data_IF_630004291525
#
_entry.id   IF_630004291525
#
_cell.length_a   1.000
_cell.length_b   1.000
_cell.length_c   1.000
_cell.angle_alpha   90.00
_cell.angle_beta   90.00
_cell.angle_gamma   90.00
#
_symmetry.space_group_name_H-M   'P 1'
#
loop_
_entity.id
_entity.type
_entity.pdbx_description
1 polymer ?
#
# COMPACT_ATOMS: atom_id res chain seq x y z
N UNK A 1 -1.18 2.49 -18.26
CA UNK A 1 -1.59 1.15 -18.13
C UNK A 1 -1.29 0.36 -19.41
N UNK A 2 -1.15 0.60 -20.65
CA UNK A 2 -0.59 -0.36 -21.59
C UNK A 2 1.37 -0.48 -21.12
N UNK A 3 2.31 0.16 -21.03
CA UNK A 3 2.77 -0.14 -20.21
C UNK A 3 3.58 -1.37 -18.81
N UNK A 4 2.27 -1.06 -18.10
CA UNK A 4 2.35 -1.86 -17.07
C UNK A 4 1.55 -3.64 -17.81
N UNK A 5 0.56 -3.26 -18.82
CA UNK A 5 0.22 -4.34 -19.49
C UNK A 5 1.63 -5.27 -19.93
N UNK A 6 1.96 -4.40 -21.02
CA UNK A 6 3.32 -4.92 -21.62
C UNK A 6 4.16 -5.51 -20.75
N UNK A 7 4.43 -4.87 -19.49
CA UNK A 7 5.54 -5.89 -18.18
C UNK A 7 5.24 -6.61 -18.11
N UNK A 8 3.81 -7.16 -17.77
CA UNK A 8 3.21 -8.57 -17.62
C UNK A 8 3.08 -9.56 -18.69
N UNK A 9 2.55 -9.44 -20.40
CA UNK A 9 3.04 -9.73 -21.08
C UNK A 9 4.51 -10.01 -21.32
N UNK A 10 5.40 -10.49 -20.88
CA UNK A 10 6.77 -10.64 -20.99
C UNK A 10 6.90 -11.75 -20.64
N UNK A 11 7.92 -12.87 -21.34
CA UNK A 11 8.15 -13.95 -21.03
C UNK A 11 8.89 -14.22 -19.67
N UNK A 12 7.90 -15.73 -18.81
CA UNK A 12 8.27 -15.34 -17.79
C UNK A 12 9.73 -15.31 -17.23
N UNK A 13 11.29 -15.84 -18.29
CA UNK A 13 12.25 -15.86 -17.63
C UNK A 13 13.15 -14.45 -17.84
N UNK A 14 12.16 -13.35 -18.46
CA UNK A 14 12.33 -11.84 -18.09
C UNK A 14 11.70 -11.58 -16.82
N UNK A 15 10.53 -11.84 -16.47
CA UNK A 15 9.82 -11.53 -14.99
C UNK A 15 10.55 -12.18 -13.72
N UNK A 16 10.84 -13.22 -13.85
CA UNK A 16 11.76 -14.39 -12.96
C UNK A 16 12.77 -13.90 -12.46
N UNK A 17 13.69 -12.92 -13.22
CA UNK A 17 14.83 -12.41 -12.24
C UNK A 17 14.77 -11.36 -11.54
N UNK A 18 12.92 -10.35 -11.46
CA UNK A 18 12.46 -9.48 -10.06
C UNK A 18 12.08 -10.77 -9.24
N UNK A 19 12.02 -11.92 -9.40
CA UNK A 19 10.95 -12.32 -8.76
C UNK A 19 11.46 -12.61 -7.28
N UNK A 20 10.69 -12.68 -5.93
CA UNK A 20 11.16 -12.84 -4.87
C UNK A 20 9.94 -13.09 -3.92
N UNK A 21 9.83 -14.36 -3.02
CA UNK A 21 8.97 -14.48 -1.85
C UNK A 21 9.63 -13.74 -0.80
N UNK A 22 10.53 -13.15 -0.52
CA UNK A 22 10.84 -11.96 1.01
C UNK A 22 10.56 -11.24 1.33
N UNK A 23 9.99 -10.48 2.02
CA UNK A 23 8.95 -9.71 2.30
C UNK A 23 10.01 -8.12 2.99
N UNK A 24 11.34 -8.32 3.29
CA UNK A 24 12.08 -7.54 3.43
C UNK A 24 12.71 -7.21 2.65
N UNK A 25 12.50 -7.12 1.31
CA UNK A 25 13.47 -6.69 0.14
C UNK A 25 12.36 -5.41 -0.68
N UNK A 26 14.03 -4.54 -0.62
CA UNK A 26 13.46 -3.46 -0.65
C UNK A 26 13.91 -3.24 -2.19
N UNK A 27 13.57 -2.11 -3.18
CA UNK A 27 13.71 -1.84 -4.38
C UNK A 27 12.76 -2.46 -5.87
N UNK A 28 13.06 -3.31 -6.21
CA UNK A 28 11.95 -3.65 -7.55
C UNK A 28 11.73 -5.23 -7.56
N UNK A 29 10.71 -5.64 -6.93
CA UNK A 29 10.27 -7.06 -6.98
C UNK A 29 8.81 -7.50 -8.25
N UNK A 30 8.71 -8.68 -7.94
CA UNK A 30 7.99 -9.67 -8.97
C UNK A 30 7.58 -10.23 -8.23
N UNK A 31 6.26 -10.38 -7.52
CA UNK A 31 5.18 -11.42 -6.97
C UNK A 31 4.26 -11.94 -7.70
N UNK A 32 4.10 -13.06 -7.42
CA UNK A 32 2.53 -13.60 -8.11
C UNK A 32 2.44 -15.00 -6.63
N UNK A 33 1.09 -14.53 -6.15
CA UNK A 33 0.49 -14.84 -5.15
C UNK A 33 1.35 -14.80 -3.54
N UNK A 34 1.29 -13.55 -3.25
CA UNK A 34 2.16 -13.23 -2.20
C UNK A 34 2.25 -13.24 -1.23
N UNK A 35 0.56 -13.85 -0.58
CA UNK A 35 0.70 -14.36 0.73
C UNK A 35 0.51 -16.08 0.71
N UNK A 36 0.64 -16.31 -0.28
CA UNK A 36 0.59 -18.21 -0.25
C UNK A 36 0.88 -19.39 0.55
N UNK A 37 1.86 -18.95 1.52
CA UNK A 37 2.42 -19.36 2.38
C UNK A 37 1.76 -19.41 3.95
N UNK A 38 1.30 -17.81 3.98
CA UNK A 38 0.67 -17.86 5.05
C UNK A 38 -0.97 -17.20 5.61
N UNK A 39 -1.50 -17.72 4.36
CA UNK A 39 -3.04 -17.79 3.92
C UNK A 39 -3.49 -18.88 3.60
N UNK A 40 -4.73 -19.17 4.08
CA UNK A 40 -5.23 -20.80 3.50
C UNK A 40 -5.52 -20.99 2.28
N UNK A 41 -5.42 -19.74 1.22
CA UNK A 41 -5.96 -19.65 -0.13
C UNK A 41 -5.21 -18.98 -0.72
N UNK A 42 -5.22 -19.38 -1.85
CA UNK A 42 -3.89 -18.35 -3.38
C UNK A 42 -5.18 -17.17 -3.89
N UNK A 43 -4.30 -15.92 -3.77
CA UNK A 43 -4.74 -14.80 -4.59
C UNK A 43 -4.47 -15.07 -5.89
N UNK A 44 -5.52 -14.63 -6.74
CA UNK A 44 -5.23 -14.95 -8.32
C UNK A 44 -4.72 -13.15 -8.72
N UNK A 45 -3.60 -12.80 -8.64
CA UNK A 45 -2.84 -11.73 -9.03
C UNK A 45 -1.38 -11.87 -9.12
N UNK A 46 -0.24 -11.28 -10.16
CA UNK A 46 0.52 -10.88 -10.10
C UNK A 46 0.85 -9.27 -9.81
N UNK A 47 1.99 -8.86 -9.43
CA UNK A 47 2.33 -7.81 -8.73
C UNK A 47 3.75 -7.33 -9.33
N UNK A 48 3.98 -6.30 -9.85
CA UNK A 48 5.48 -5.83 -9.74
C UNK A 48 5.12 -4.37 -8.55
N UNK A 49 6.14 -4.53 -7.63
CA UNK A 49 6.65 -3.45 -7.23
C UNK A 49 7.37 -2.38 -6.92
N UNK A 50 7.44 -1.06 -6.65
CA UNK A 50 8.55 -0.83 -6.91
C UNK A 50 8.77 0.59 -6.25
N UNK A 51 9.63 0.27 -4.95
CA UNK A 51 10.29 1.33 -4.08
C UNK A 51 10.76 2.59 -4.77
N UNK A 52 9.61 3.85 -5.02
CA UNK A 52 10.48 5.00 -5.22
C UNK A 52 10.64 6.15 -3.99
N UNK A 53 10.44 5.85 -2.95
CA UNK A 53 10.76 7.02 -1.73
C UNK A 53 11.07 5.95 -0.78
N UNK A 54 11.41 6.34 0.38
CA UNK A 54 12.71 7.30 0.47
C UNK A 54 13.64 7.40 -0.76
N UNK A 55 14.72 8.40 -0.23
CA UNK A 55 15.69 8.10 -1.25
C UNK A 55 16.61 7.04 -0.85
N UNK A 56 17.26 7.07 0.39
CA UNK A 56 17.84 5.65 0.85
C UNK A 56 17.12 4.50 0.52
N UNK A 57 15.76 3.97 0.32
CA UNK A 57 15.01 2.86 -0.12
C UNK A 57 14.44 2.64 -1.71
N UNK A 58 14.87 3.54 -2.06
CA UNK A 58 14.31 3.97 -3.73
C UNK A 58 15.34 2.96 -4.49
N UNK A 59 14.51 2.27 -4.96
CA UNK A 59 15.31 1.42 -6.30
C UNK A 59 15.89 2.28 -7.17
N UNK A 60 17.14 1.64 -7.69
CA UNK A 60 18.22 2.23 -8.72
C UNK A 60 17.10 2.12 -9.94
N UNK A 61 17.18 3.49 -10.74
CA UNK A 61 16.33 3.19 -12.02
C UNK A 61 16.51 2.40 -13.11
N UNK A 62 17.95 1.72 -13.22
CA UNK A 62 18.35 1.06 -13.73
C UNK A 62 18.24 -0.74 -13.70
N UNK A 63 17.35 -0.38 -12.42
CA UNK A 63 16.54 -2.02 -11.74
C UNK A 63 15.18 -1.65 -12.08
N UNK A 64 14.67 -1.00 -12.61
CA UNK A 64 13.07 -0.56 -13.09
C UNK A 64 13.37 -1.04 -14.51
N UNK A 65 12.28 -1.83 -14.95
CA UNK A 65 12.10 -2.41 -16.13
C UNK A 65 11.94 -1.06 -17.15
N UNK A 66 12.77 -1.65 -17.97
CA UNK A 66 12.85 -0.58 -19.59
C UNK A 66 11.58 -0.53 -20.20
N UNK A 67 10.66 -1.01 -19.91
CA UNK A 67 9.58 -1.70 -20.63
C UNK A 67 8.37 -0.66 -20.02
N UNK A 68 8.56 -0.31 -18.56
CA UNK A 68 7.54 0.30 -18.22
C UNK A 68 8.07 1.52 -17.36
N UNK A 69 9.63 1.48 -17.52
CA UNK A 69 10.24 2.60 -16.56
C UNK A 69 9.80 4.00 -16.69
N UNK A 70 9.71 4.59 -18.22
CA UNK A 70 9.64 5.84 -17.66
C UNK A 70 8.03 6.63 -17.55
N UNK A 71 6.88 5.55 -17.75
CA UNK A 71 6.04 5.54 -17.32
C UNK A 71 5.52 5.49 -15.65
N UNK A 72 6.29 4.54 -15.39
CA UNK A 72 6.32 4.59 -14.27
C UNK A 72 6.91 4.97 -13.27
N UNK A 73 7.80 5.62 -13.47
CA UNK A 73 8.59 7.39 -12.79
C UNK A 73 7.32 8.58 -12.96
N UNK A 74 7.07 8.63 -14.37
CA UNK A 74 5.75 9.75 -14.85
C UNK A 74 4.98 9.41 -13.65
N UNK A 75 4.04 8.39 -13.31
CA UNK A 75 3.02 8.07 -12.83
C UNK A 75 3.42 8.04 -10.83
N UNK A 76 4.69 8.32 -10.88
CA UNK A 76 5.14 8.44 -9.29
C UNK A 76 5.11 9.81 -8.92
N UNK A 77 5.65 10.60 -9.66
CA UNK A 77 5.68 11.94 -9.87
C UNK A 77 4.48 12.83 -9.88
N UNK A 78 3.32 12.48 -10.69
CA UNK A 78 2.22 12.75 -10.81
C UNK A 78 1.33 12.57 -9.31
N UNK A 79 1.56 10.87 -9.21
CA UNK A 79 0.72 10.44 -7.75
C UNK A 79 1.19 10.96 -6.56
N UNK A 80 2.92 11.35 -6.43
CA UNK A 80 3.16 12.31 -5.18
C UNK A 80 2.51 13.60 -4.95
N UNK A 81 2.25 14.73 -5.84
CA UNK A 81 1.57 15.74 -5.99
C UNK A 81 -0.41 15.60 -5.87
N UNK A 82 -0.81 14.37 -6.56
CA UNK A 82 -2.06 14.29 -5.88
C UNK A 82 -2.12 14.27 -4.32
N UNK A 83 -1.28 12.64 -3.85
CA UNK A 83 -1.30 12.95 -2.51
C UNK A 83 -0.80 14.42 -1.45
N UNK A 84 0.21 15.21 -2.04
CA UNK A 84 0.25 16.18 -1.44
C UNK A 84 -1.20 17.08 -1.53
N UNK A 85 -1.55 17.16 -2.62
CA UNK A 85 -3.05 18.07 -2.15
C UNK A 85 -4.23 17.71 -1.40
N UNK A 86 -4.22 16.21 -1.57
CA UNK A 86 -5.12 15.14 -0.58
C UNK A 86 -4.89 15.48 0.92
N UNK A 87 -3.53 14.90 1.52
CA UNK A 87 -3.56 15.42 2.31
C UNK A 87 -3.85 16.95 3.09
N UNK A 88 -3.71 17.58 1.99
CA UNK A 88 -4.45 19.29 2.30
C UNK A 88 -6.17 19.14 2.40
N UNK A 89 -6.78 18.09 1.96
CA UNK A 89 -8.04 18.41 1.56
C UNK A 89 -9.23 16.80 2.07
N UNK A 90 -9.02 16.08 2.90
CA UNK A 90 -9.30 14.59 2.62
C UNK A 90 -10.64 14.40 3.17
N UNK A 91 -11.20 13.83 2.13
CA UNK A 91 -12.55 13.30 2.55
C UNK A 91 -13.00 12.13 1.46
N UNK A 92 -13.72 11.15 2.19
CA UNK A 92 -13.89 9.89 1.50
C UNK A 92 -13.89 8.82 0.13
N UNK A 93 -13.82 7.54 0.14
CA UNK A 93 -13.40 6.46 -1.06
C UNK A 93 -15.02 6.64 -1.82
N UNK A 94 -14.83 6.17 -3.26
CA UNK A 94 -16.05 6.25 -4.01
C UNK A 94 -15.56 5.08 -5.14
N UNK A 95 -16.84 4.94 -6.18
CA UNK A 95 -16.45 3.42 -6.66
C UNK A 95 -15.77 4.30 -7.48
N UNK A 96 -14.45 3.63 -8.81
CA UNK A 96 -14.21 3.79 -9.67
C UNK A 96 -14.63 4.67 -10.51
N UNK A 97 -14.54 5.76 -10.93
CA UNK A 97 -15.31 6.64 -12.41
C UNK A 97 -14.02 6.40 -13.12
N UNK A 98 -14.82 6.42 -14.61
CA UNK A 98 -13.69 6.27 -15.41
C UNK A 98 -13.18 7.40 -15.79
N UNK A 99 -11.67 7.48 -15.67
CA UNK A 99 -10.90 8.65 -15.53
C UNK A 99 -10.64 9.30 -14.26
N UNK A 100 -11.07 8.87 -13.45
CA UNK A 100 -10.88 8.75 -11.78
C UNK A 100 -10.16 8.32 -11.08
N UNK A 101 -9.15 8.65 -10.10
CA UNK A 101 -8.31 7.82 -8.80
C UNK A 101 -9.53 7.23 -7.91
N UNK A 102 -9.21 6.53 -7.22
CA UNK A 102 -9.78 6.14 -5.93
C UNK A 102 -9.17 6.17 -5.25
N UNK A 103 -8.89 6.98 -4.04
CA UNK A 103 -8.31 6.97 -2.85
C UNK A 103 -9.17 6.25 -1.89
N UNK A 104 -8.19 5.64 -0.79
CA UNK A 104 -8.44 4.99 0.20
C UNK A 104 -7.84 5.68 1.60
N UNK A 105 -8.58 5.61 3.21
CA UNK A 105 -7.78 5.76 4.07
C UNK A 105 -7.03 4.43 4.55
N UNK A 106 -6.08 4.39 4.96
CA UNK A 106 -5.13 3.32 6.13
C UNK A 106 -5.43 3.48 7.39
N UNK A 107 -4.89 2.35 7.71
CA UNK A 107 -4.79 2.35 9.61
C UNK A 107 -4.46 3.35 10.26
N UNK A 108 -3.11 3.55 9.61
CA UNK A 108 -2.37 4.80 10.48
C UNK A 108 -2.77 5.89 10.78
N UNK A 109 -3.76 6.15 9.28
CA UNK A 109 -4.19 7.72 9.55
C UNK A 109 -5.56 7.54 10.40
N UNK A 110 -6.55 6.36 10.20
CA UNK A 110 -7.27 6.35 11.25
C UNK A 110 -7.07 6.47 12.55
N UNK A 111 -6.08 6.00 13.01
CA UNK A 111 -5.37 6.01 14.08
C UNK A 111 -5.19 7.34 14.65
N UNK A 112 -4.18 7.48 13.68
CA UNK A 112 -3.34 9.30 13.73
C UNK A 112 -4.88 10.56 14.22
N UNK A 113 -5.76 10.18 13.66
CA UNK A 113 -7.17 10.93 13.28
C UNK A 113 -8.22 10.90 14.46
N UNK A 114 -8.09 9.92 15.24
CA UNK A 114 -8.56 8.93 16.56
C UNK A 114 -10.30 9.45 15.78
N UNK A 115 -10.01 8.24 14.81
CA UNK A 115 -11.55 7.68 13.76
C UNK A 115 -11.96 9.10 13.27
N UNK A 116 -11.39 10.04 13.12
CA UNK A 116 -11.79 11.28 12.32
C UNK A 116 -12.09 10.90 10.92
N UNK A 117 -10.98 10.06 10.30
CA UNK A 117 -10.84 9.27 9.18
C UNK A 117 -11.09 7.92 9.17
N UNK A 118 -11.82 6.76 8.63
CA UNK A 118 -11.91 5.44 8.71
C UNK A 118 -11.40 4.61 7.34
N UNK A 119 -10.59 3.34 7.96
CA UNK A 119 -10.02 2.68 7.15
C UNK A 119 -11.11 1.68 6.83
N UNK A 120 -11.10 1.40 5.45
CA UNK A 120 -12.56 0.65 5.28
C UNK A 120 -11.58 -0.84 4.87
N UNK A 121 -12.27 -1.89 4.71
CA UNK A 121 -12.21 -3.07 4.20
C UNK A 121 -12.36 -3.20 3.12
N UNK A 122 -11.61 -3.49 1.83
CA UNK A 122 -11.42 -3.37 0.57
C UNK A 122 -10.86 -4.80 -0.13
N UNK A 123 -11.49 -5.68 -1.34
CA UNK A 123 -11.69 -6.63 -1.58
C UNK A 123 -11.34 -6.64 -3.31
N UNK A 124 -10.87 -6.85 -3.76
CA UNK A 124 -10.97 -7.19 -5.43
C UNK A 124 -11.31 -8.76 -5.71
N UNK A 125 -12.36 -8.69 -6.52
CA UNK A 125 -13.19 -10.04 -6.83
C UNK A 125 -12.19 -10.31 -8.35
N UNK A 126 -12.22 -11.36 -8.47
CA UNK A 126 -12.17 -12.25 -10.38
C UNK A 126 -13.24 -12.09 -11.01
N UNK A 127 -12.67 -12.31 -11.98
CA UNK A 127 -13.60 -11.80 -13.22
C UNK A 127 -13.28 -12.94 -14.18
N UNK A 128 -14.71 -13.43 -14.20
CA UNK A 128 -14.47 -14.22 -15.63
C UNK A 128 -14.64 -13.32 -16.97
N UNK A 129 -13.49 -12.86 -17.49
CA UNK A 129 -13.26 -12.07 -18.49
C UNK A 129 -12.04 -12.81 -19.50
N UNK A 130 -12.51 -12.08 -20.76
CA UNK A 130 -11.41 -12.71 -21.75
C UNK A 130 -10.19 -11.82 -21.53
N UNK A 131 -9.90 -10.49 -21.08
CA UNK A 131 -9.08 -9.40 -21.07
C UNK A 131 -8.78 -9.44 -19.51
N UNK A 132 -7.24 -9.51 -19.02
CA UNK A 132 -7.42 -9.57 -17.77
C UNK A 132 -7.11 -7.61 -17.17
N UNK A 133 -7.60 -8.07 -15.72
CA UNK A 133 -7.75 -6.73 -15.14
C UNK A 133 -6.49 -6.18 -14.53
N UNK A 134 -6.13 -4.94 -15.03
CA UNK A 134 -4.98 -4.39 -14.75
C UNK A 134 -5.19 -2.94 -13.10
N UNK A 135 -4.63 -3.09 -12.40
CA UNK A 135 -4.75 -1.52 -11.44
C UNK A 135 -2.81 -1.26 -11.48
N UNK A 136 -2.54 0.27 -11.06
CA UNK A 136 -1.74 0.66 -10.88
C UNK A 136 -2.19 1.32 -9.15
N UNK A 137 -1.17 1.23 -8.37
CA UNK A 137 -1.55 1.29 -6.90
C UNK A 137 -0.36 2.20 -6.08
N UNK A 138 -0.31 3.42 -5.28
CA UNK A 138 0.52 3.91 -4.91
C UNK A 138 0.83 4.09 -3.67
N UNK A 139 1.24 3.31 -2.47
CA UNK A 139 0.71 3.84 -1.00
C UNK A 139 2.06 4.86 -0.57
N UNK A 140 1.45 5.68 -0.28
CA UNK A 140 2.25 6.68 1.00
C UNK A 140 1.82 6.81 2.61
N UNK A 141 3.31 5.92 3.03
CA UNK A 141 2.86 5.54 3.79
C UNK A 141 4.12 6.72 4.98
N UNK A 142 3.28 6.79 6.05
CA UNK A 142 4.49 7.78 7.09
C UNK A 142 5.95 6.85 6.79
N UNK A 143 6.93 7.64 6.78
CA UNK A 143 8.37 7.12 6.98
C UNK A 143 8.80 7.13 8.79
N UNK A 144 9.48 6.14 9.07
CA UNK A 144 10.04 5.58 10.37
C UNK A 144 11.44 6.32 10.61
N UNK A 145 12.28 6.96 9.68
CA UNK A 145 13.53 8.12 9.71
C UNK A 145 13.14 9.36 10.59
N UNK A 146 12.15 9.34 11.30
CA UNK A 146 11.65 10.53 11.83
C UNK A 146 11.60 10.11 13.54
N UNK A 147 12.25 11.48 14.40
CA UNK A 147 12.11 11.21 16.01
C UNK A 147 11.01 10.23 16.17
N UNK A 148 9.83 10.23 15.44
CA UNK A 148 8.59 9.72 15.58
C UNK A 148 9.02 7.92 16.28
N UNK A 149 9.31 7.70 17.45
CA UNK A 149 9.44 6.30 17.47
C UNK A 149 7.94 5.71 17.30
N UNK A 150 7.17 6.19 17.84
CA UNK A 150 5.10 5.88 17.98
C UNK A 150 4.23 6.79 17.22
N UNK A 151 2.93 5.97 16.80
CA UNK A 151 1.77 6.31 16.48
C UNK A 151 0.82 6.35 17.23
N UNK A 152 -0.18 6.81 17.09
CA UNK A 152 -0.88 7.34 17.91
C UNK A 152 -1.97 8.55 17.81
N UNK A 153 -3.26 8.48 18.27
CA UNK A 153 -4.02 9.80 18.14
C UNK A 153 -3.17 11.42 17.69
N UNK A 154 -3.26 12.33 17.35
CA UNK A 154 -2.97 13.44 17.32
C UNK A 154 -3.39 14.65 18.77
N UNK A 155 -2.32 14.38 19.66
CA UNK A 155 -2.58 15.77 20.42
C UNK A 155 -3.78 16.23 20.60
N UNK A 156 -3.77 17.17 19.26
CA UNK A 156 -4.68 17.84 19.10
C UNK A 156 -6.00 17.75 18.64
N UNK A 157 -5.83 16.52 18.05
CA UNK A 157 -7.40 16.29 17.98
C UNK A 157 -8.53 15.69 19.32
N UNK A 158 -7.23 15.76 20.52
CA UNK A 158 -7.79 15.25 21.60
C UNK A 158 -8.34 16.49 22.78
N UNK A 159 -9.62 16.25 23.28
CA UNK A 159 -10.23 16.95 23.92
C UNK A 159 -10.82 16.36 25.47
N UNK A 160 -11.06 17.30 26.99
CA UNK A 160 -11.72 16.38 27.74
C UNK A 160 -13.12 15.62 27.84
N UNK A 161 -13.70 16.19 26.16
CA UNK A 161 -15.18 15.54 25.92
C UNK A 161 -14.81 14.43 24.67
N UNK A 162 -13.29 14.23 24.09
CA UNK A 162 -12.95 12.97 22.88
C UNK A 162 -11.46 12.84 23.40
N UNK A 163 -11.55 11.58 24.19
CA UNK A 163 -10.78 10.51 24.43
C UNK A 163 -9.83 10.39 23.30
N UNK A 164 -8.77 9.76 23.67
CA UNK A 164 -7.79 8.51 23.04
C UNK A 164 -8.89 7.63 22.95
N UNK A 165 -9.16 6.79 21.49
CA UNK A 165 -9.48 5.66 21.20
C UNK A 165 -8.89 4.13 20.80
N UNK A 166 -7.16 4.64 21.01
CA UNK A 166 -6.08 3.90 20.58
C UNK A 166 -4.71 4.53 21.23
N UNK A 167 -4.25 3.16 21.63
CA UNK A 167 -2.70 3.08 22.46
C UNK A 167 -2.06 4.10 21.50
N UNK A 168 -0.69 3.67 21.46
CA UNK A 168 0.51 4.39 20.66
C UNK A 168 0.85 2.86 20.57
N UNK A 169 1.73 2.75 19.27
CA UNK A 169 2.17 1.58 18.59
C UNK A 169 3.76 2.41 17.78
N UNK A 170 4.29 1.28 17.20
CA UNK A 170 5.62 0.98 16.63
C UNK A 170 5.58 0.74 15.28
N UNK A 171 5.93 1.39 13.72
CA UNK A 171 5.59 0.82 12.58
C UNK A 171 5.96 -0.81 12.93
N UNK A 172 7.59 -0.82 13.64
CA UNK A 172 7.89 -2.60 13.43
C UNK A 172 6.67 -3.25 14.34
N UNK A 173 5.97 -2.73 15.19
CA UNK A 173 4.74 -3.48 15.70
C UNK A 173 3.35 -3.78 14.57
N UNK A 174 3.58 -2.77 13.90
CA UNK A 174 2.39 -2.80 12.75
C UNK A 174 2.45 -3.48 11.35
N UNK A 175 3.64 -3.48 11.20
CA UNK A 175 3.74 -4.75 10.33
C UNK A 175 4.71 -5.85 11.12
N UNK A 176 4.52 -6.83 12.06
CA UNK A 176 4.45 -7.38 12.65
C UNK A 176 2.72 -7.97 12.29
N UNK A 177 1.96 -7.29 12.87
CA UNK A 177 0.52 -7.11 13.12
C UNK A 177 0.09 -7.56 11.77
N UNK A 178 0.51 -7.07 10.63
CA UNK A 178 -0.20 -6.79 9.35
C UNK A 178 0.26 -7.93 8.80
N UNK A 179 1.40 -8.36 8.57
CA UNK A 179 2.13 -9.77 8.50
C UNK A 179 2.00 -11.04 8.49
N UNK A 180 1.41 -11.21 10.34
CA UNK A 180 1.32 -12.26 11.05
C UNK A 180 -0.41 -12.65 10.66
N UNK A 181 -1.04 -12.67 9.55
CA UNK A 181 -2.55 -12.37 9.70
C UNK A 181 -2.16 -13.90 8.82
N UNK A 182 -3.05 -14.61 10.05
CA UNK A 182 -4.32 -15.45 9.44
C UNK A 182 -5.17 -15.21 9.02
N UNK A 183 -6.26 -15.88 8.33
CA UNK A 183 -7.90 -15.33 8.02
C UNK A 183 -8.55 -15.44 9.21
N UNK A 184 -8.28 -15.66 10.49
CA UNK A 184 -9.01 -15.79 11.52
C UNK A 184 -8.18 -14.60 12.69
N UNK A 185 -7.31 -13.50 12.26
CA UNK A 185 -7.23 -12.74 13.00
C UNK A 185 -7.80 -11.40 13.19
N UNK A 186 -7.96 -10.89 14.35
CA UNK A 186 -8.28 -9.18 14.58
C UNK A 186 -7.00 -8.63 13.92
N UNK A 187 -7.84 -7.46 13.02
CA UNK A 187 -7.17 -6.43 12.52
C UNK A 187 -6.61 -5.87 13.40
N UNK A 188 -5.13 -5.51 13.12
CA UNK A 188 -4.33 -4.49 13.76
C UNK A 188 -4.86 -3.48 14.46
N UNK A 189 -5.96 -2.87 13.69
CA UNK A 189 -6.49 -1.85 14.65
C UNK A 189 -7.23 -1.89 15.63
N UNK A 190 -8.00 -3.40 15.61
CA UNK A 190 -8.78 -3.56 16.58
C UNK A 190 -7.46 -4.00 18.39
N UNK A 191 -6.59 -4.54 17.83
CA UNK A 191 -5.41 -4.66 18.94
C UNK A 191 -4.92 -3.67 19.84
N UNK A 192 -5.07 -2.54 19.09
CA UNK A 192 -4.58 -0.91 19.84
C UNK A 192 -5.65 -0.37 19.97
N UNK A 193 -7.16 -0.28 19.75
CA UNK A 193 -8.55 0.35 20.48
C UNK A 193 -8.02 0.18 22.03
N UNK A 194 -8.18 1.06 22.77
CA UNK A 194 -8.67 1.22 24.16
C UNK A 194 -10.07 0.52 24.98
#
# INVERSE_FOLDING_TARGET
MNAIKAFHDQPHEVKSKLYTRAHDREGVIYTSNYDLYRTNAATWHDSLAVWLSPEKKRAEEKEIPEICRKELLAWDLHSEKVAEALLESLSEGLEPIPGALTINIGDTIQTMSNDNYVSVEHRVLAKASKEPRISVVAFFNLETESDINYFGPLPELLTPDKLALYRKFTMPEFQEGFYSKGLNSKSFIQKIRL
#
